data_IF_587450903432
#
_entry.id   IF_587450903432
#
_cell.length_a   1.000
_cell.length_b   1.000
_cell.length_c   1.000
_cell.angle_alpha   90.00
_cell.angle_beta   90.00
_cell.angle_gamma   90.00
#
_symmetry.space_group_name_H-M   'P 1'
#
loop_
_entity.id
_entity.type
_entity.pdbx_description
1 polymer ?
#
# COMPACT_ATOMS: atom_id res chain seq x y z
N UNK A 1 0.84 8.09 -21.97
CA UNK A 1 -0.48 7.43 -21.70
C UNK A 1 -1.30 8.72 -21.74
N UNK A 2 -2.72 8.26 -22.01
CA UNK A 2 -3.74 9.17 -21.94
C UNK A 2 -4.56 9.17 -20.38
N UNK A 3 -5.37 9.94 -19.94
CA UNK A 3 -5.66 10.11 -18.49
C UNK A 3 -6.34 8.52 -18.31
N UNK A 4 -7.09 7.83 -18.89
CA UNK A 4 -7.97 6.17 -18.73
C UNK A 4 -6.87 5.22 -18.91
N UNK A 5 -5.75 5.15 -19.71
CA UNK A 5 -4.61 4.38 -19.65
C UNK A 5 -3.69 4.53 -18.11
N UNK A 6 -3.60 5.69 -17.60
CA UNK A 6 -2.60 6.22 -16.76
C UNK A 6 -3.53 5.43 -15.57
N UNK A 7 -5.26 5.93 -15.58
CA UNK A 7 -6.01 5.36 -14.32
C UNK A 7 -6.03 4.36 -14.14
N UNK A 8 -6.03 2.56 -15.60
CA UNK A 8 -6.48 1.31 -15.58
C UNK A 8 -4.75 1.05 -14.99
N UNK A 9 -3.96 1.77 -15.42
CA UNK A 9 -2.42 1.30 -15.30
C UNK A 9 -2.56 1.22 -13.30
N UNK A 10 -2.84 2.36 -12.74
CA UNK A 10 -2.73 2.64 -11.36
C UNK A 10 -3.81 1.73 -10.81
N UNK A 11 -5.13 1.41 -11.01
CA UNK A 11 -6.06 0.43 -9.87
C UNK A 11 -5.45 -0.73 -10.85
N UNK A 12 -4.94 -1.71 -11.73
CA UNK A 12 -4.30 -2.69 -11.35
C UNK A 12 -3.11 -3.19 -10.83
N UNK A 13 -2.31 -1.92 -10.47
CA UNK A 13 -1.19 -2.01 -9.90
C UNK A 13 -1.39 -2.37 -8.61
N UNK A 14 -2.48 -1.02 -7.79
CA UNK A 14 -2.86 -1.36 -6.86
C UNK A 14 -3.27 -2.68 -6.12
N UNK A 15 -4.13 -3.15 -6.87
CA UNK A 15 -5.24 -4.26 -6.41
C UNK A 15 -4.03 -5.76 -6.67
N UNK A 16 -2.77 -5.62 -7.89
CA UNK A 16 -2.05 -6.51 -7.82
C UNK A 16 -0.81 -6.53 -6.91
N UNK A 17 -0.59 -5.02 -6.05
CA UNK A 17 0.24 -4.91 -5.33
C UNK A 17 -0.41 -6.00 -3.67
N UNK A 18 -2.01 -5.75 -3.72
CA UNK A 18 -2.27 -5.98 -1.95
C UNK A 18 -2.37 -7.59 -2.32
N UNK A 19 -3.01 -8.29 -3.58
CA UNK A 19 -2.70 -9.33 -3.86
C UNK A 19 -1.52 -10.46 -3.64
N UNK A 20 -0.59 -9.49 -4.05
CA UNK A 20 0.71 -10.42 -3.91
C UNK A 20 1.50 -10.07 -2.54
N UNK A 21 1.14 -8.73 -1.81
CA UNK A 21 1.50 -8.47 -0.54
C UNK A 21 1.00 -9.68 0.52
N UNK A 22 0.09 -10.12 0.17
CA UNK A 22 -0.63 -11.19 0.83
C UNK A 22 -0.22 -13.04 0.96
N UNK A 23 0.26 -12.88 -1.08
CA UNK A 23 0.83 -13.99 -1.26
C UNK A 23 1.97 -14.22 -0.65
N UNK A 24 2.80 -13.06 -0.36
CA UNK A 24 4.33 -13.11 -0.01
C UNK A 24 4.67 -13.01 1.41
N UNK A 25 3.29 -12.48 2.49
CA UNK A 25 3.16 -13.13 3.73
C UNK A 25 3.03 -14.35 3.60
N UNK A 26 2.46 -15.33 3.17
CA UNK A 26 1.76 -16.58 3.14
C UNK A 26 3.32 -17.40 3.04
N UNK A 27 4.18 -16.98 2.11
CA UNK A 27 5.21 -17.56 1.46
C UNK A 27 6.03 -17.42 2.35
N UNK A 28 6.44 -16.34 3.10
CA UNK A 28 7.73 -16.56 4.01
C UNK A 28 7.25 -16.82 5.66
N UNK A 29 5.66 -17.11 5.88
CA UNK A 29 5.41 -18.12 7.14
C UNK A 29 5.77 -19.46 6.61
N UNK A 30 5.26 -19.79 5.45
CA UNK A 30 5.64 -21.24 4.92
C UNK A 30 7.37 -21.60 4.89
N UNK A 31 8.33 -20.61 4.44
CA UNK A 31 9.51 -20.99 4.40
C UNK A 31 10.12 -20.75 5.68
N UNK A 32 9.34 -19.93 6.60
CA UNK A 32 10.25 -20.32 7.93
C UNK A 32 9.87 -21.33 8.51
N UNK A 33 8.83 -22.02 8.36
CA UNK A 33 8.40 -23.46 9.17
C UNK A 33 9.14 -24.98 8.70
N UNK A 34 9.43 -24.16 7.62
CA UNK A 34 10.02 -25.37 6.80
C UNK A 34 11.95 -25.49 6.76
N UNK A 35 12.47 -24.20 7.65
CA UNK A 35 13.86 -23.95 7.86
C UNK A 35 14.68 -24.06 6.87
N UNK A 36 14.20 -23.85 5.73
CA UNK A 36 15.14 -24.05 3.81
C UNK A 36 16.09 -22.74 3.51
N UNK A 37 16.62 -22.54 4.01
CA UNK A 37 17.73 -20.97 3.86
C UNK A 37 17.59 -21.15 2.14
N UNK A 38 17.20 -21.71 1.46
CA UNK A 38 17.47 -21.77 -0.27
C UNK A 38 16.37 -21.05 -0.68
N UNK A 39 14.88 -20.74 -0.15
CA UNK A 39 13.92 -20.30 -0.49
C UNK A 39 14.33 -18.79 -0.26
N UNK A 40 15.42 -18.04 0.46
CA UNK A 40 15.69 -16.97 0.88
C UNK A 40 15.45 -15.99 0.29
N UNK A 41 16.75 -16.04 -1.02
CA UNK A 41 16.39 -15.31 -2.54
C UNK A 41 15.66 -15.15 -3.41
N UNK A 42 14.98 -16.37 -3.53
CA UNK A 42 13.92 -16.12 -4.21
C UNK A 42 12.06 -15.41 -3.26
N UNK A 43 12.37 -15.44 -2.52
CA UNK A 43 11.25 -14.63 -1.08
C UNK A 43 11.66 -12.85 -1.59
N UNK A 44 12.88 -12.88 -1.85
CA UNK A 44 13.65 -11.39 -1.99
C UNK A 44 13.37 -10.89 -3.23
N UNK A 45 13.23 -12.01 -4.20
CA UNK A 45 12.85 -11.52 -5.67
C UNK A 45 11.56 -11.06 -5.64
N UNK A 46 10.82 -12.38 -5.10
CA UNK A 46 9.53 -11.68 -5.70
C UNK A 46 9.20 -10.35 -4.58
N UNK A 47 9.22 -10.47 -3.21
CA UNK A 47 9.61 -9.13 -2.68
C UNK A 47 9.66 -7.63 -3.46
N UNK A 48 11.00 -8.27 -4.25
CA UNK A 48 11.29 -6.89 -5.10
C UNK A 48 10.40 -5.99 -5.80
N UNK A 49 9.80 -7.48 -6.58
CA UNK A 49 8.68 -7.23 -7.81
C UNK A 49 7.60 -6.65 -6.91
N UNK A 50 7.07 -6.86 -5.98
CA UNK A 50 5.98 -6.56 -5.11
C UNK A 50 5.99 -5.14 -4.79
N UNK A 51 7.91 -4.62 -3.99
CA UNK A 51 7.45 -3.39 -3.53
C UNK A 51 8.03 -2.59 -4.17
N UNK A 52 8.44 -2.40 -5.27
CA UNK A 52 9.25 -1.73 -6.25
C UNK A 52 9.10 -1.84 -7.80
N UNK A 53 9.28 -2.81 -8.59
CA UNK A 53 8.94 -3.19 -9.77
C UNK A 53 7.80 -2.92 -10.18
N UNK A 54 6.38 -3.36 -9.81
CA UNK A 54 5.03 -3.37 -9.46
C UNK A 54 4.83 -1.48 -10.16
N UNK A 55 5.36 -0.49 -9.22
CA UNK A 55 5.18 0.89 -9.31
C UNK A 55 6.31 1.71 -10.85
N UNK A 56 7.46 0.93 -10.74
CA UNK A 56 8.14 1.24 -11.82
C UNK A 56 7.56 0.73 -13.30
N UNK A 57 6.66 -0.21 -13.41
CA UNK A 57 5.89 -0.03 -14.75
C UNK A 57 4.99 0.61 -15.66
N UNK A 58 5.44 0.82 -16.97
CA UNK A 58 4.92 2.02 -17.90
C UNK A 58 3.94 1.23 -18.77
N UNK A 59 3.46 0.02 -18.58
CA UNK A 59 2.33 -0.20 -19.08
C UNK A 59 1.74 -1.33 -18.77
N UNK A 60 0.59 -2.19 -19.14
CA UNK A 60 -0.33 -2.97 -18.82
C UNK A 60 0.45 -4.09 -18.83
N UNK A 61 0.99 -4.33 -20.45
CA UNK A 61 1.87 -5.96 -20.87
C UNK A 61 3.23 -5.97 -19.84
N UNK A 62 3.59 -4.80 -19.25
CA UNK A 62 4.71 -4.95 -18.48
C UNK A 62 4.34 -5.29 -17.25
N UNK A 63 3.02 -5.29 -16.66
CA UNK A 63 2.00 -5.59 -15.23
C UNK A 63 1.93 -6.86 -15.80
N UNK A 64 1.44 -7.61 -16.49
CA UNK A 64 1.45 -8.99 -16.87
C UNK A 64 2.68 -9.89 -17.03
N UNK A 65 3.73 -9.21 -17.63
CA UNK A 65 5.40 -10.03 -17.15
C UNK A 65 5.58 -10.08 -15.92
N UNK A 66 5.18 -8.92 -15.28
CA UNK A 66 5.77 -8.69 -13.28
C UNK A 66 5.10 -10.18 -12.92
N UNK A 67 3.28 -9.76 -13.18
CA UNK A 67 2.65 -10.94 -12.74
C UNK A 67 2.74 -13.15 -12.98
N UNK A 68 3.67 -12.26 -14.10
CA UNK A 68 3.85 -14.26 -14.95
C UNK A 68 5.24 -14.64 -14.02
N UNK A 69 5.87 -13.32 -13.72
CA UNK A 69 7.32 -14.03 -13.29
C UNK A 69 7.10 -13.95 -11.40
N UNK A 70 6.34 -13.24 -10.44
CA UNK A 70 5.61 -13.71 -9.26
C UNK A 70 5.28 -15.12 -9.73
N UNK A 71 4.00 -15.55 -10.51
CA UNK A 71 3.89 -16.57 -10.42
C UNK A 71 5.04 -18.03 -10.82
N UNK A 72 6.08 -17.99 -11.03
CA UNK A 72 7.18 -18.58 -11.35
C UNK A 72 7.84 -18.83 -10.35
N UNK A 73 8.01 -17.37 -9.29
CA UNK A 73 8.96 -17.41 -8.10
C UNK A 73 8.26 -18.46 -7.46
N UNK A 74 6.32 -18.15 -7.08
CA UNK A 74 5.37 -18.83 -5.90
C UNK A 74 5.94 -20.26 -6.24
N UNK A 75 5.48 -20.49 -7.69
CA UNK A 75 5.80 -22.42 -7.79
C UNK A 75 6.98 -22.72 -7.29
N UNK A 76 8.12 -22.18 -8.13
CA UNK A 76 9.82 -22.43 -7.63
C UNK A 76 10.03 -22.60 -5.86
N UNK A 77 8.92 -21.76 -5.40
CA UNK A 77 9.51 -21.70 -3.69
C UNK A 77 8.43 -23.18 -3.39
N UNK A 78 7.54 -23.30 -3.47
CA UNK A 78 6.63 -24.21 -3.55
C UNK A 78 6.94 -25.56 -3.60
N UNK A 79 7.69 -25.76 -4.66
CA UNK A 79 8.11 -27.14 -5.21
C UNK A 79 9.08 -27.39 -4.44
N UNK A 80 10.02 -26.13 -4.34
CA UNK A 80 11.48 -26.44 -2.89
C UNK A 80 10.95 -26.60 -1.83
N UNK A 81 9.79 -26.35 -1.34
CA UNK A 81 9.28 -26.74 0.31
C UNK A 81 8.90 -28.07 -0.05
N UNK A 82 8.55 -28.49 -0.99
CA UNK A 82 7.80 -29.96 -0.76
C UNK A 82 8.66 -30.56 -1.19
N UNK A 83 10.32 -30.52 -2.25
CA UNK A 83 11.26 -31.27 -2.09
C UNK A 83 11.84 -31.82 -0.91
N UNK A 84 12.10 -30.91 -0.11
CA UNK A 84 12.39 -30.50 1.64
C UNK A 84 11.64 -31.56 2.38
N UNK A 85 10.39 -31.13 2.34
CA UNK A 85 9.48 -31.78 2.99
C UNK A 85 9.65 -33.22 2.90
N UNK A 86 9.68 -33.61 1.73
CA UNK A 86 10.02 -35.32 1.09
C UNK A 86 10.99 -35.93 1.85
N UNK A 87 12.14 -34.99 2.13
CA UNK A 87 13.54 -35.30 2.33
C UNK A 87 13.29 -35.65 4.22
N UNK A 88 12.53 -34.65 5.15
CA UNK A 88 12.38 -34.96 6.58
C UNK A 88 10.94 -35.79 7.10
N UNK A 89 11.61 -36.55 6.27
CA UNK A 89 10.08 -37.96 6.45
C UNK A 89 11.13 -38.06 7.97
N UNK A 90 11.15 -38.10 8.84
CA UNK A 90 10.43 -38.29 10.18
C UNK A 90 10.36 -37.22 11.28
N UNK A 91 9.17 -37.26 11.92
CA UNK A 91 8.97 -36.48 13.31
C UNK A 91 7.67 -35.93 12.87
N UNK A 92 6.66 -35.76 12.97
CA UNK A 92 5.49 -35.22 13.76
C UNK A 92 4.56 -33.55 14.14
N UNK A 93 3.84 -33.54 14.05
CA UNK A 93 2.64 -33.60 14.45
C UNK A 93 1.94 -31.88 14.32
N UNK A 94 0.71 -32.35 13.65
CA UNK A 94 -0.05 -30.94 13.29
C UNK A 94 -0.69 -30.74 14.90
N UNK A 95 -0.14 -29.30 15.13
CA UNK A 95 -1.04 -28.75 15.87
C UNK A 95 -2.63 -28.65 15.86
N UNK A 96 -3.49 -29.58 16.44
CA UNK A 96 -4.90 -29.06 16.26
C UNK A 96 -5.17 -28.31 18.02
N UNK A 97 -6.09 -27.23 17.75
CA UNK A 97 -6.56 -26.15 18.42
C UNK A 97 -5.59 -25.57 19.06
N UNK A 98 -6.79 -24.03 18.60
CA UNK A 98 -6.55 -22.82 19.26
C UNK A 98 -8.26 -22.52 19.41
N UNK A 99 -8.14 -22.10 20.54
CA UNK A 99 -9.30 -21.64 21.66
C UNK A 99 -9.55 -19.97 20.94
N UNK A 100 -10.80 -19.50 20.30
CA UNK A 100 -11.48 -18.60 20.08
C UNK A 100 -10.55 -17.26 20.23
N UNK A 101 -10.43 -16.65 21.63
CA UNK A 101 -9.52 -15.90 22.14
C UNK A 101 -8.23 -15.75 21.67
N UNK A 102 -7.46 -17.24 21.22
CA UNK A 102 -6.21 -16.85 20.97
C UNK A 102 -5.58 -16.62 19.90
N UNK A 103 -6.56 -16.57 18.83
CA UNK A 103 -6.12 -16.16 17.54
C UNK A 103 -6.10 -14.25 17.22
N UNK A 104 -6.85 -13.98 18.30
CA UNK A 104 -7.26 -11.91 18.19
C UNK A 104 -5.80 -11.39 18.62
N UNK A 105 -4.95 -11.99 19.01
CA UNK A 105 -3.55 -12.03 19.86
C UNK A 105 -2.11 -12.35 19.36
N UNK A 106 -1.42 -11.74 19.20
CA UNK A 106 0.06 -12.14 19.18
C UNK A 106 0.93 -12.02 20.01
N UNK A 107 2.10 -13.11 19.79
CA UNK A 107 2.92 -12.50 21.19
C UNK A 107 4.19 -11.54 20.21
N UNK A 108 4.59 -11.34 21.27
CA UNK A 108 6.20 -10.15 20.82
C UNK A 108 6.79 -10.53 19.85
N UNK A 109 7.49 -12.31 20.37
CA UNK A 109 8.98 -13.04 19.32
C UNK A 109 7.70 -13.14 17.71
N UNK A 110 6.88 -13.39 17.53
CA UNK A 110 5.68 -13.41 16.33
C UNK A 110 5.78 -11.75 15.61
N UNK A 111 5.92 -10.80 16.35
CA UNK A 111 5.99 -9.68 15.77
C UNK A 111 7.62 -9.32 15.48
N UNK A 112 8.21 -9.74 16.31
CA UNK A 112 9.71 -9.05 16.12
C UNK A 112 10.62 -9.74 15.07
N UNK A 113 9.78 -11.57 14.82
CA UNK A 113 10.32 -12.29 13.65
C UNK A 113 9.35 -11.48 12.16
N UNK A 114 8.15 -10.90 12.25
CA UNK A 114 7.57 -10.59 10.66
C UNK A 114 8.24 -9.24 10.88
N UNK A 115 8.61 -8.28 11.71
CA UNK A 115 9.02 -7.02 11.60
C UNK A 115 10.67 -7.34 10.82
N UNK A 116 11.49 -8.53 11.76
CA UNK A 116 13.30 -8.71 11.12
C UNK A 116 13.14 -8.63 9.83
N UNK A 117 11.94 -9.89 9.30
CA UNK A 117 11.82 -10.34 8.10
C UNK A 117 11.22 -9.04 7.00
N UNK A 118 10.11 -7.88 7.54
CA UNK A 118 9.89 -7.07 6.77
C UNK A 118 10.96 -6.21 6.71
N UNK A 119 12.13 -5.74 7.06
CA UNK A 119 13.15 -4.83 7.05
C UNK A 119 13.88 -5.68 6.51
N UNK A 120 14.09 -6.88 6.02
CA UNK A 120 14.79 -7.75 5.20
C UNK A 120 14.45 -7.46 3.57
N UNK A 121 13.06 -7.40 4.06
CA UNK A 121 12.45 -7.93 2.14
C UNK A 121 12.22 -6.52 1.49
N UNK A 122 12.15 -5.42 2.74
CA UNK A 122 12.32 -3.82 2.24
C UNK A 122 13.08 -3.13 1.90
N UNK A 123 14.50 -3.98 2.66
CA UNK A 123 16.04 -3.00 2.26
C UNK A 123 17.05 -3.81 1.12
N UNK A 124 16.33 -4.58 0.66
CA UNK A 124 16.25 -5.91 -0.68
C UNK A 124 16.63 -5.18 -2.23
N UNK A 125 17.85 -4.49 -2.44
CA UNK A 125 18.14 -3.50 -3.85
C UNK A 125 17.38 -2.31 -3.44
N UNK A 126 17.68 -1.64 -2.26
CA UNK A 126 18.27 -0.60 -1.90
C UNK A 126 19.51 0.16 -1.43
N UNK A 127 19.55 1.57 -1.65
CA UNK A 127 20.37 2.32 -0.47
C UNK A 127 20.09 3.52 0.11
N UNK A 128 21.09 3.76 1.38
CA UNK A 128 21.49 4.37 1.62
C UNK A 128 21.19 5.99 1.14
N UNK A 129 21.26 6.70 2.34
CA UNK A 129 21.18 8.64 1.33
C UNK A 129 22.18 9.08 2.67
N UNK A 130 22.64 10.04 2.70
CA UNK A 130 23.60 10.67 3.09
C UNK A 130 22.66 12.23 3.66
N UNK A 131 21.80 12.35 2.66
CA UNK A 131 20.40 13.51 2.79
C UNK A 131 19.32 12.41 2.27
N UNK A 132 19.01 11.82 3.21
CA UNK A 132 17.59 10.74 3.22
C UNK A 132 15.66 11.94 2.99
N UNK A 133 15.31 11.23 2.08
CA UNK A 133 14.08 12.09 1.59
C UNK A 133 12.93 10.98 2.12
N UNK A 134 11.96 11.91 2.72
CA UNK A 134 10.57 11.23 3.19
C UNK A 134 9.60 11.77 2.59
N UNK A 135 8.71 11.25 1.62
CA UNK A 135 7.76 11.96 1.78
C UNK A 135 5.92 11.44 1.89
N UNK A 136 5.30 11.53 2.87
CA UNK A 136 3.98 11.78 3.26
C UNK A 136 3.19 12.01 2.58
N UNK A 137 2.22 10.78 2.17
CA UNK A 137 1.38 10.76 1.46
C UNK A 137 -0.10 11.45 2.20
N UNK A 138 -1.02 11.84 0.78
CA UNK A 138 -2.26 11.92 2.03
C UNK A 138 -3.24 12.28 0.50
N UNK A 139 -4.94 12.03 0.92
CA UNK A 139 -5.69 11.82 -0.27
C UNK A 139 -6.97 10.79 0.15
N UNK A 140 -8.49 10.81 -0.04
CA UNK A 140 -9.26 10.07 0.59
C UNK A 140 -8.84 8.63 0.07
N UNK A 141 -9.42 7.55 0.31
CA UNK A 141 -9.30 5.93 -0.21
C UNK A 141 -10.08 6.39 -2.01
N UNK A 142 -9.57 5.27 -2.57
CA UNK A 142 -9.74 5.43 -3.78
C UNK A 142 -9.31 6.66 -4.74
N UNK A 143 -8.72 7.32 -4.34
CA UNK A 143 -8.31 8.64 -4.94
C UNK A 143 -7.09 8.38 -6.28
N UNK A 144 -6.45 7.28 -5.92
CA UNK A 144 -5.19 7.09 -6.54
C UNK A 144 -3.97 7.31 -6.14
N UNK A 145 -3.29 6.96 -4.88
CA UNK A 145 -2.27 7.64 -4.24
C UNK A 145 -1.07 6.86 -5.02
N UNK A 146 -1.34 5.69 -5.64
CA UNK A 146 -0.94 4.92 -6.58
C UNK A 146 -0.08 5.59 -7.46
N UNK A 147 -0.52 7.09 -8.23
CA UNK A 147 -0.07 7.95 -9.08
C UNK A 147 1.07 8.17 -8.37
N UNK A 148 1.58 8.97 -7.35
CA UNK A 148 2.75 9.65 -6.41
C UNK A 148 3.58 9.14 -6.31
N UNK A 149 3.20 7.35 -5.71
CA UNK A 149 3.73 6.29 -5.73
C UNK A 149 4.93 5.76 -6.92
N UNK A 150 4.34 6.36 -7.93
CA UNK A 150 5.26 5.82 -9.20
C UNK A 150 6.12 7.23 -9.79
N UNK A 151 5.26 8.53 -9.58
CA UNK A 151 6.13 9.41 -9.77
C UNK A 151 7.33 9.53 -8.99
N UNK A 152 7.51 9.15 -7.30
CA UNK A 152 8.53 9.07 -6.87
C UNK A 152 9.74 8.02 -6.87
N UNK A 153 8.76 6.71 -7.24
CA UNK A 153 10.26 5.17 -7.77
C UNK A 153 10.18 6.00 -9.18
N UNK A 154 9.89 6.36 -9.81
CA UNK A 154 10.29 5.97 -11.22
C UNK A 154 11.56 7.75 -11.66
N UNK A 155 10.97 9.04 -10.49
CA UNK A 155 12.36 10.02 -10.31
C UNK A 155 13.56 9.29 -9.99
N UNK A 156 12.95 7.97 -8.60
CA UNK A 156 14.29 7.62 -7.79
C UNK A 156 14.64 6.25 -8.13
N UNK A 157 14.45 5.37 -9.54
CA UNK A 157 14.72 4.90 -9.83
C UNK A 157 14.44 3.16 -9.21
N UNK A 158 13.10 3.48 -8.34
CA UNK A 158 13.05 2.41 -7.64
C UNK A 158 13.81 2.50 -6.24
N UNK A 159 14.26 3.36 -5.59
CA UNK A 159 15.17 3.55 -4.63
C UNK A 159 14.43 4.12 -3.03
N UNK A 160 13.52 4.52 -3.38
CA UNK A 160 12.42 4.73 -2.16
C UNK A 160 11.66 3.13 -1.34
N UNK A 161 11.49 3.18 -0.55
CA UNK A 161 10.99 2.00 0.21
C UNK A 161 9.38 2.47 0.51
N UNK A 162 8.43 1.74 0.11
CA UNK A 162 7.09 2.40 0.00
C UNK A 162 6.47 1.69 1.93
N UNK A 163 6.34 2.41 2.86
CA UNK A 163 5.69 1.86 3.81
C UNK A 163 4.05 1.83 3.78
N UNK A 164 3.12 0.60 3.67
CA UNK A 164 1.67 0.78 3.55
C UNK A 164 1.19 -0.29 4.39
N UNK A 165 0.73 0.34 5.55
CA UNK A 165 -0.01 -0.30 6.80
C UNK A 165 -1.21 -1.60 5.96
N UNK A 166 -1.55 -1.37 5.25
CA UNK A 166 -2.67 -2.30 4.51
C UNK A 166 -2.04 -3.87 4.22
N UNK A 167 -1.17 -3.50 3.76
CA UNK A 167 0.28 -4.59 3.41
C UNK A 167 0.66 -5.61 4.70
N UNK A 168 0.96 -4.98 5.14
CA UNK A 168 1.36 -5.56 6.83
C UNK A 168 0.79 -6.45 7.76
N UNK A 169 -0.80 -6.18 7.29
CA UNK A 169 -2.12 -7.01 7.91
C UNK A 169 -2.46 -8.39 7.63
N UNK A 170 -1.54 -8.89 6.69
CA UNK A 170 -1.10 -10.02 6.02
C UNK A 170 -0.07 -10.94 6.42
N UNK A 171 0.61 -10.08 7.34
CA UNK A 171 1.50 -10.91 7.88
C UNK A 171 1.56 -11.18 9.66
N UNK A 172 -0.36 -10.36 9.97
CA UNK A 172 -0.78 -10.94 11.21
C UNK A 172 -0.16 -12.86 11.38
N UNK A 173 0.27 -13.39 12.60
CA UNK A 173 0.26 -14.80 12.41
C UNK A 173 -1.24 -15.81 12.26
N UNK A 174 -2.04 -14.92 12.67
CA UNK A 174 -3.06 -15.76 12.76
C UNK A 174 -4.30 -15.15 11.30
N UNK A 175 -3.65 -14.31 10.35
CA UNK A 175 -3.91 -13.33 9.35
C UNK A 175 -5.74 -14.48 8.83
N UNK A 176 -5.49 -15.63 8.33
CA UNK A 176 -6.04 -16.77 7.42
C UNK A 176 -7.66 -17.10 8.53
N UNK A 177 -6.79 -16.95 9.69
CA UNK A 177 -8.33 -17.76 10.43
C UNK A 177 -8.81 -16.33 10.97
N UNK A 178 -8.66 -14.99 11.03
CA UNK A 178 -9.02 -14.14 11.22
C UNK A 178 -10.05 -13.89 10.02
N UNK A 179 -9.84 -14.31 9.14
CA UNK A 179 -10.49 -14.24 7.72
C UNK A 179 -11.01 -15.21 6.98
N UNK A 180 -11.07 -16.23 7.32
CA UNK A 180 -12.05 -17.26 7.68
C UNK A 180 -12.98 -17.17 8.55
N UNK A 181 -12.89 -16.43 9.80
CA UNK A 181 -14.26 -16.60 11.02
C UNK A 181 -14.59 -15.04 10.96
N UNK A 182 -14.18 -13.92 10.25
CA UNK A 182 -15.07 -12.52 10.35
C UNK A 182 -14.81 -12.26 9.29
N UNK A 183 -14.31 -12.45 8.32
CA UNK A 183 -14.81 -11.95 7.11
C UNK A 183 -14.19 -10.56 6.87
N UNK A 184 -14.77 -9.53 6.33
CA UNK A 184 -14.58 -8.24 6.44
C UNK A 184 -14.65 -7.55 7.27
N UNK A 185 -15.16 -7.94 8.55
CA UNK A 185 -14.57 -7.67 9.72
C UNK A 185 -13.43 -8.18 10.46
N UNK A 186 -12.82 -8.76 10.10
CA UNK A 186 -11.15 -9.24 10.05
C UNK A 186 -9.95 -7.78 10.40
N UNK A 187 -10.35 -6.63 9.26
CA UNK A 187 -9.79 -5.44 9.66
C UNK A 187 -9.74 -5.16 10.94
N UNK A 188 -10.82 -5.37 11.47
CA UNK A 188 -10.93 -4.81 12.76
C UNK A 188 -9.77 -5.51 14.26
N UNK A 189 -9.70 -6.59 13.46
CA UNK A 189 -8.94 -7.66 14.21
C UNK A 189 -7.13 -7.06 14.21
N UNK A 190 -6.94 -6.73 12.81
CA UNK A 190 -5.91 -7.05 12.02
C UNK A 190 -5.02 -5.45 12.34
N UNK A 191 -6.10 -4.66 12.19
CA UNK A 191 -5.27 -2.86 12.25
C UNK A 191 -4.50 -2.92 13.40
N UNK A 192 -4.47 -3.33 14.40
CA UNK A 192 -3.46 -2.72 16.06
C UNK A 192 -1.88 -3.34 15.34
N UNK A 193 -1.93 -5.06 14.79
CA UNK A 193 -0.63 -5.37 14.32
C UNK A 193 -0.11 -4.15 13.25
N UNK A 194 -1.28 -4.20 12.00
CA UNK A 194 -0.76 -3.35 11.05
C UNK A 194 0.07 -1.61 11.55
N UNK A 195 -0.58 -0.63 12.72
CA UNK A 195 -0.54 0.17 12.50
C UNK A 195 0.59 -0.02 13.80
N UNK A 196 1.07 -0.79 14.59
CA UNK A 196 2.16 -1.11 15.22
C UNK A 196 3.55 -1.65 14.29
N UNK A 197 3.03 -2.31 13.47
CA UNK A 197 4.55 -2.26 12.27
C UNK A 197 4.80 -1.70 11.15
N UNK A 198 3.44 -0.70 11.22
CA UNK A 198 4.18 0.74 10.36
C UNK A 198 5.05 1.69 11.25
N UNK A 199 4.64 1.85 12.99
CA UNK A 199 5.69 2.45 13.59
C UNK A 199 7.14 1.87 13.63
N UNK A 200 6.80 0.57 13.93
CA UNK A 200 8.33 -0.13 14.09
C UNK A 200 9.38 -0.02 12.52
N UNK A 201 8.50 -0.36 11.49
CA UNK A 201 9.00 -0.34 10.15
C UNK A 201 9.37 1.36 9.81
N UNK A 202 8.56 2.72 10.21
CA UNK A 202 9.57 3.95 10.15
C UNK A 202 10.66 4.30 10.91
N UNK A 203 10.12 3.68 12.49
CA UNK A 203 11.70 4.07 13.48
C UNK A 203 12.78 3.39 12.50
N UNK A 204 12.71 2.15 12.42
CA UNK A 204 14.16 1.05 11.82
C UNK A 204 14.77 1.72 10.54
N UNK A 205 14.06 2.26 9.90
CA UNK A 205 13.92 2.35 8.50
C UNK A 205 14.55 3.59 8.03
N UNK A 206 14.23 4.77 8.93
CA UNK A 206 14.48 6.02 9.47
C UNK A 206 15.60 6.15 10.03
N UNK A 207 16.30 5.51 10.92
CA UNK A 207 17.16 5.22 11.79
C UNK A 207 18.27 5.15 10.66
N UNK A 208 17.88 4.14 9.48
CA UNK A 208 18.81 3.34 9.23
C UNK A 208 19.59 4.31 7.84
N UNK A 209 18.56 5.44 7.45
CA UNK A 209 18.63 6.73 6.73
C UNK A 209 18.25 6.05 4.86
N UNK A 210 17.40 5.09 4.76
CA UNK A 210 16.35 4.95 3.44
C UNK A 210 15.41 5.94 3.09
N UNK A 211 15.25 6.09 1.89
CA UNK A 211 14.46 6.92 1.55
C UNK A 211 12.96 6.55 1.82
N UNK A 212 11.98 7.06 2.21
CA UNK A 212 10.75 6.68 2.64
C UNK A 212 9.83 7.20 1.81
N UNK A 213 8.31 6.36 1.50
CA UNK A 213 6.93 6.91 1.02
C UNK A 213 6.74 6.17 2.33
N UNK A 214 5.04 7.35 3.18
CA UNK A 214 4.85 6.84 3.82
C UNK A 214 3.41 7.12 3.19
N UNK A 215 2.56 6.06 3.62
CA UNK A 215 1.35 6.07 3.09
C UNK A 215 0.26 6.57 4.36
N UNK A 216 -0.97 6.94 3.84
CA UNK A 216 -1.48 7.87 4.54
C UNK A 216 -2.92 8.73 4.04
N UNK A 217 -3.85 9.20 4.69
CA UNK A 217 -5.42 9.35 4.44
C UNK A 217 -5.17 10.64 4.57
N UNK A 218 -4.68 11.29 5.34
CA UNK A 218 -4.85 12.88 6.06
C UNK A 218 -6.20 12.60 6.88
N UNK A 219 -6.84 11.85 7.47
CA UNK A 219 -7.93 11.88 8.77
C UNK A 219 -7.45 13.06 9.63
N UNK A 220 -6.64 13.13 9.86
CA UNK A 220 -6.08 13.86 10.56
C UNK A 220 -4.81 14.88 10.39
N UNK A 221 -4.49 15.99 10.37
CA UNK A 221 -3.37 16.64 10.35
C UNK A 221 -2.55 16.53 11.28
N UNK A 222 -2.52 15.57 12.82
CA UNK A 222 -1.55 15.22 14.04
C UNK A 222 -0.68 14.80 13.62
N UNK A 223 -1.58 13.35 12.90
CA UNK A 223 -0.53 11.79 12.20
C UNK A 223 0.93 12.17 11.53
N UNK A 224 0.53 13.26 10.16
CA UNK A 224 1.82 13.51 9.44
C UNK A 224 2.23 14.57 10.11
N UNK A 225 2.12 15.40 10.96
CA UNK A 225 2.90 16.34 11.58
C UNK A 225 3.70 15.82 12.66
N UNK A 226 3.23 14.76 13.35
CA UNK A 226 3.94 13.70 14.21
C UNK A 226 5.20 12.85 13.52
N UNK A 227 4.89 12.33 12.17
CA UNK A 227 6.10 11.89 11.18
C UNK A 227 6.46 12.50 10.91
N UNK A 228 6.14 13.72 10.58
CA UNK A 228 7.42 14.42 9.52
C UNK A 228 8.52 15.00 10.90
N UNK A 229 7.73 15.49 11.87
CA UNK A 229 8.60 15.89 13.49
C UNK A 229 10.03 14.84 13.39
N UNK A 230 9.34 13.49 14.01
CA UNK A 230 10.09 12.34 13.89
C UNK A 230 11.37 12.23 12.67
N UNK A 231 10.93 12.83 11.60
CA UNK A 231 11.92 12.28 10.46
C UNK A 231 12.67 13.68 10.15
N UNK A 232 12.18 14.44 10.84
CA UNK A 232 13.45 15.76 10.35
C UNK A 232 14.05 16.07 11.32
N UNK A 233 14.31 15.19 13.24
CA UNK A 233 15.02 14.83 13.80
C UNK A 233 15.71 14.35 14.11
N UNK A 234 15.80 13.31 12.77
CA UNK A 234 16.29 11.95 12.14
C UNK A 234 17.08 12.47 10.98
N UNK A 235 16.93 14.30 11.05
CA UNK A 235 17.97 14.55 9.23
C UNK A 235 17.28 14.17 8.42
N UNK A 236 16.13 14.09 7.86
CA UNK A 236 15.46 14.00 6.70
C UNK A 236 15.01 15.22 6.02
N UNK A 237 14.94 15.13 4.66
CA UNK A 237 14.45 16.46 3.87
C UNK A 237 12.76 15.84 4.01
N UNK A 238 11.55 16.66 4.66
CA UNK A 238 10.04 15.74 4.28
C UNK A 238 9.23 16.79 3.57
N UNK A 239 8.91 15.50 2.68
CA UNK A 239 7.72 16.31 1.98
C UNK A 239 6.31 15.80 2.15
N UNK A 240 5.41 16.47 1.76
CA UNK A 240 3.61 15.90 1.75
C UNK A 240 3.45 15.80 0.26
N UNK A 241 2.58 14.79 0.07
CA UNK A 241 2.43 14.76 -1.23
C UNK A 241 0.70 14.11 -1.18
N UNK A 242 -0.27 15.29 -1.60
CA UNK A 242 -1.54 14.76 -1.73
C UNK A 242 -2.07 14.27 -2.93
N UNK A 243 -3.08 13.34 -3.25
CA UNK A 243 -3.77 13.30 -4.19
C UNK A 243 -5.36 13.68 -4.14
N UNK A 244 -5.47 14.84 -4.96
CA UNK A 244 -7.18 15.03 -4.83
C UNK A 244 -7.68 15.04 -5.83
N UNK A 245 -9.04 14.64 -5.53
CA UNK A 245 -9.75 14.35 -7.25
C UNK A 245 -11.77 14.12 -6.43
N UNK A 246 -12.24 14.21 -7.60
CA UNK A 246 -13.65 14.12 -7.46
C UNK A 246 -14.12 13.15 -6.19
N UNK A 247 -14.96 13.17 -5.18
CA UNK A 247 -15.15 12.61 -4.20
C UNK A 247 -16.26 11.22 -4.91
N UNK A 248 -16.99 11.81 -5.78
CA UNK A 248 -17.93 10.75 -6.45
C UNK A 248 -16.92 9.48 -7.20
N UNK A 249 -15.95 10.14 -8.14
CA UNK A 249 -14.85 9.26 -8.82
C UNK A 249 -14.17 8.21 -7.49
N UNK A 250 -13.35 8.63 -6.92
CA UNK A 250 -12.54 8.56 -5.59
C UNK A 250 -13.63 7.09 -5.27
N UNK A 251 -14.96 7.40 -4.68
CA UNK A 251 -15.63 6.62 -3.87
C UNK A 251 -15.94 5.54 -5.37
N UNK A 252 -16.25 5.25 -6.19
CA UNK A 252 -16.27 4.76 -7.58
C UNK A 252 -15.21 3.69 -7.78
N UNK A 253 -14.05 4.33 -7.65
CA UNK A 253 -12.73 3.26 -7.10
C UNK A 253 -12.45 2.68 -6.16
N UNK A 254 -12.81 2.86 -5.39
CA UNK A 254 -13.25 1.86 -3.89
C UNK A 254 -13.76 0.91 -4.68
N UNK A 255 -15.05 1.06 -5.37
CA UNK A 255 -16.21 -0.21 -5.13
C UNK A 255 -15.61 -0.79 -6.51
N UNK A 256 -14.89 -0.35 -7.32
CA UNK A 256 -14.31 -0.73 -8.72
C UNK A 256 -13.50 -1.82 -8.04
N UNK A 257 -12.31 -1.21 -6.93
CA UNK A 257 -11.37 -1.83 -6.10
C UNK A 257 -11.45 -3.58 -5.46
N UNK A 258 -13.00 -3.09 -4.77
CA UNK A 258 -13.28 -4.08 -4.17
C UNK A 258 -13.62 -5.37 -4.77
N UNK A 259 -14.70 -4.51 -6.25
CA UNK A 259 -14.90 -6.00 -6.96
C UNK A 259 -13.56 -6.74 -7.63
N UNK A 260 -13.03 -6.04 -7.93
CA UNK A 260 -11.43 -6.71 -8.57
C UNK A 260 -10.88 -7.42 -7.44
N UNK A 261 -10.94 -7.22 -6.31
CA UNK A 261 -10.58 -8.18 -5.54
C UNK A 261 -11.74 -9.42 -5.17
N UNK A 262 -13.10 -9.48 -5.39
CA UNK A 262 -13.55 -10.33 -5.36
C UNK A 262 -13.71 -11.49 -6.54
N UNK A 263 -13.52 -10.95 -7.35
CA UNK A 263 -13.48 -11.36 -8.76
C UNK A 263 -12.46 -12.62 -8.96
N UNK A 264 -11.62 -11.98 -7.59
CA UNK A 264 -9.86 -13.27 -7.74
C UNK A 264 -9.86 -14.01 -6.91
N UNK A 265 -10.10 -13.38 -5.44
CA UNK A 265 -10.23 -14.22 -4.19
C UNK A 265 -11.34 -13.26 -3.64
N UNK A 266 -12.69 -13.71 -3.40
CA UNK A 266 -13.26 -13.18 -2.10
C UNK A 266 -13.22 -13.39 -1.03
N UNK A 267 -11.95 -14.06 -0.33
CA UNK A 267 -11.47 -14.01 0.94
C UNK A 267 -10.77 -12.77 1.11
N UNK A 268 -9.94 -11.83 0.22
CA UNK A 268 -9.01 -10.87 0.17
C UNK A 268 -9.81 -9.75 0.15
N UNK A 269 -10.94 -10.21 -0.10
CA UNK A 269 -11.88 -8.52 -0.77
C UNK A 269 -12.47 -7.70 0.51
N UNK A 270 -12.07 -6.39 0.34
CA UNK A 270 -12.12 -5.63 1.54
C UNK A 270 -13.34 -4.50 0.92
N UNK A 271 -14.17 -4.32 1.60
CA UNK A 271 -14.84 -3.09 1.16
C UNK A 271 -14.63 -1.77 1.74
N UNK A 272 -13.91 -0.72 1.19
CA UNK A 272 -13.89 0.80 2.09
C UNK A 272 -15.72 1.23 2.59
N UNK A 273 -15.67 1.19 3.92
CA UNK A 273 -17.08 2.09 4.58
C UNK A 273 -17.23 3.15 3.92
N UNK A 274 -18.15 3.71 3.18
CA UNK A 274 -18.44 4.82 2.36
C UNK A 274 -17.94 6.15 3.65
N UNK A 275 -18.60 5.91 5.11
CA UNK A 275 -18.40 6.92 6.22
C UNK A 275 -17.12 7.50 6.47
N UNK A 276 -16.36 6.04 6.17
CA UNK A 276 -15.14 6.19 6.24
C UNK A 276 -14.60 7.39 5.35
N UNK A 277 -14.07 6.98 3.92
CA UNK A 277 -14.58 7.57 2.61
C UNK A 277 -14.80 9.11 3.16
N UNK A 278 -16.17 9.39 2.79
CA UNK A 278 -16.74 10.86 3.59
C UNK A 278 -16.15 11.61 4.33
N UNK A 279 -15.97 11.00 5.91
CA UNK A 279 -14.91 11.62 6.34
C UNK A 279 -13.86 12.15 6.33
N UNK A 280 -13.24 11.64 5.30
CA UNK A 280 -12.06 12.20 4.72
C UNK A 280 -12.28 13.44 3.79
N UNK A 281 -12.95 13.16 3.19
CA UNK A 281 -12.93 13.92 2.25
C UNK A 281 -14.16 15.09 2.91
N UNK A 282 -14.99 15.16 3.81
CA UNK A 282 -15.00 16.16 4.85
C UNK A 282 -14.09 17.22 5.56
N UNK A 283 -13.00 16.42 5.67
CA UNK A 283 -11.71 16.94 6.39
C UNK A 283 -10.27 17.46 5.92
N UNK A 284 -10.87 16.53 4.97
CA UNK A 284 -9.17 16.98 3.67
C UNK A 284 -8.98 18.29 3.59
N UNK A 285 -9.53 19.28 3.07
CA UNK A 285 -9.16 20.78 2.75
C UNK A 285 -8.78 21.42 4.25
N UNK A 286 -9.37 21.14 5.50
CA UNK A 286 -9.05 21.21 6.52
C UNK A 286 -7.73 21.29 7.24
N UNK A 287 -7.55 19.79 7.09
CA UNK A 287 -6.26 18.96 7.47
C UNK A 287 -5.19 19.50 6.73
N UNK A 288 -5.23 19.84 5.45
CA UNK A 288 -4.25 20.08 4.36
C UNK A 288 -3.86 21.43 4.59
N UNK A 289 -4.81 22.58 4.85
CA UNK A 289 -4.46 23.82 5.53
C UNK A 289 -3.84 23.90 6.64
N UNK A 290 -4.01 23.21 7.34
CA UNK A 290 -3.48 22.52 8.88
C UNK A 290 -1.81 22.48 8.98
N UNK A 291 -1.24 21.86 7.68
CA UNK A 291 -0.51 21.05 7.56
C UNK A 291 0.42 22.07 6.57
N UNK A 292 -0.03 23.41 6.04
CA UNK A 292 0.52 24.14 5.21
C UNK A 292 0.91 25.22 6.28
N UNK A 293 -0.06 25.75 6.96
CA UNK A 293 0.07 26.29 8.59
C UNK A 293 1.19 25.92 9.22
N UNK A 294 1.45 24.88 9.56
CA UNK A 294 2.60 24.07 10.20
C UNK A 294 4.09 24.62 10.20
N UNK A 295 4.45 25.16 8.86
CA UNK A 295 5.71 24.94 8.14
C UNK A 295 6.37 23.94 8.44
N UNK A 296 6.24 22.67 8.61
CA UNK A 296 7.20 21.75 8.97
C UNK A 296 7.41 20.50 7.37
N UNK A 297 7.16 21.11 6.39
CA UNK A 297 7.10 20.22 5.40
C UNK A 297 8.51 21.02 4.49
N UNK A 298 8.58 20.87 3.46
CA UNK A 298 10.16 21.12 2.79
C UNK A 298 9.13 21.28 1.57
N UNK A 299 7.92 21.19 1.17
CA UNK A 299 7.15 20.94 0.21
C UNK A 299 5.96 20.42 0.40
N UNK A 300 4.74 21.30 0.08
CA UNK A 300 3.41 20.16 -0.15
C UNK A 300 3.18 20.46 -1.69
N UNK A 301 2.95 19.05 -2.29
CA UNK A 301 2.61 18.92 -3.23
C UNK A 301 1.14 18.10 -3.71
N UNK A 302 0.12 18.93 -4.82
CA UNK A 302 -0.90 18.05 -5.03
C UNK A 302 -0.71 17.65 -6.27
N UNK A 303 -1.11 16.45 -6.43
CA UNK A 303 -1.10 15.74 -7.62
C UNK A 303 -2.90 15.29 -8.15
N UNK A 304 -3.14 15.20 -9.60
CA UNK A 304 -4.11 14.85 -10.24
C UNK A 304 -3.66 13.21 -10.52
N UNK A 305 -5.00 12.30 -11.11
CA UNK A 305 -4.54 10.95 -11.25
C UNK A 305 -3.87 11.27 -12.73
N UNK A 306 -3.69 12.30 -13.60
CA UNK A 306 -2.98 12.13 -14.79
C UNK A 306 -1.27 12.59 -14.72
N UNK A 307 -1.08 12.54 -13.11
CA UNK A 307 0.78 12.59 -13.06
C UNK A 307 0.89 14.17 -12.60
N UNK A 308 -0.41 15.07 -13.22
CA UNK A 308 -0.18 16.23 -13.19
C UNK A 308 -0.04 16.53 -11.75
N UNK A 309 1.02 17.42 -11.31
CA UNK A 309 1.01 18.27 -10.40
C UNK A 309 0.50 19.79 -10.48
N UNK A 310 -0.26 19.91 -9.65
CA UNK A 310 -0.89 21.29 -9.81
C UNK A 310 -1.13 22.05 -8.63
N UNK A 311 -0.37 21.80 -7.51
CA UNK A 311 0.51 22.58 -6.80
C UNK A 311 1.85 22.57 -6.03
N UNK A 312 2.29 23.45 -5.98
CA UNK A 312 3.35 23.11 -5.29
C UNK A 312 4.06 24.60 -4.25
N UNK A 313 3.72 24.22 -2.78
CA UNK A 313 4.16 25.18 -1.96
C UNK A 313 5.05 26.18 -2.67
N UNK A 314 5.94 25.57 -2.96
CA UNK A 314 7.74 26.85 -3.52
C UNK A 314 7.06 27.53 -4.40
N UNK A 315 6.36 27.03 -5.38
CA UNK A 315 6.20 28.01 -6.44
C UNK A 315 4.84 28.74 -6.77
N UNK A 316 4.16 28.59 -5.99
CA UNK A 316 2.37 28.75 -5.62
C UNK A 316 2.68 29.58 -4.53
N UNK A 317 1.35 30.86 -4.45
CA UNK A 317 1.04 31.51 -3.74
C UNK A 317 -0.28 31.82 -2.88
N UNK A 318 -1.27 30.55 -3.56
CA UNK A 318 -2.44 30.66 -3.69
C UNK A 318 -2.25 29.40 -2.54
N UNK A 319 -3.30 29.70 -1.30
CA UNK A 319 -3.27 28.43 -0.29
C UNK A 319 -3.51 27.27 -0.83
N UNK A 320 -2.98 25.97 -0.16
CA UNK A 320 -3.19 24.68 -0.68
C UNK A 320 -4.86 24.36 -0.70
N UNK A 321 -5.08 25.10 0.56
CA UNK A 321 -6.50 24.53 1.11
C UNK A 321 -7.86 25.10 -0.42
N UNK A 322 -7.36 26.13 -0.67
CA UNK A 322 -8.24 26.40 -2.09
C UNK A 322 -8.08 26.10 -3.10
N UNK A 323 -6.59 25.19 -3.58
CA UNK A 323 -6.51 24.24 -4.52
C UNK A 323 -7.36 23.09 -4.58
N UNK A 324 -7.15 22.39 -3.56
CA UNK A 324 -7.48 21.32 -3.33
C UNK A 324 -9.42 21.21 -2.76
N UNK A 325 -10.14 22.11 -2.29
CA UNK A 325 -11.47 22.64 -2.35
C UNK A 325 -11.95 23.14 -3.74
N UNK A 326 -11.31 23.70 -4.37
CA UNK A 326 -11.61 23.21 -6.10
C UNK A 326 -11.45 22.14 -6.87
N UNK A 327 -10.25 21.54 -6.58
CA UNK A 327 -10.62 20.21 -7.29
C UNK A 327 -11.84 19.23 -6.89
N UNK A 328 -11.97 19.56 -5.47
CA UNK A 328 -12.98 18.20 -5.02
C UNK A 328 -14.13 19.00 -4.99
N UNK A 329 -14.43 20.16 -5.01
CA UNK A 329 -15.94 20.76 -5.15
C UNK A 329 -16.30 21.67 -6.82
N UNK A 330 -15.12 22.10 -7.47
CA UNK A 330 -15.11 23.10 -8.47
C UNK A 330 -16.10 21.89 -9.35
N UNK A 331 -16.04 22.49 -10.81
CA UNK A 331 -16.85 22.03 -11.94
C UNK A 331 -15.96 20.79 -12.17
N UNK A 332 -16.37 20.03 -12.91
CA UNK A 332 -15.99 18.68 -13.55
C UNK A 332 -15.39 19.01 -14.77
N UNK A 333 -14.03 18.73 -15.12
CA UNK A 333 -13.10 18.72 -16.69
C UNK A 333 -14.12 17.72 -17.16
N UNK A 334 -13.51 17.70 -18.61
CA UNK A 334 -13.82 16.77 -19.39
C UNK A 334 -12.98 15.26 -19.16
N UNK A 335 -11.38 14.89 -18.66
CA UNK A 335 -11.00 13.92 -18.03
C UNK A 335 -11.62 13.39 -16.89
N UNK A 336 -12.15 14.13 -15.82
CA UNK A 336 -12.39 14.01 -15.14
C UNK A 336 -14.33 13.06 -15.59
N UNK A 337 -14.82 13.60 -16.18
CA UNK A 337 -16.42 13.28 -16.56
C UNK A 337 -16.16 11.79 -17.50
N UNK A 338 -15.30 11.49 -18.26
CA UNK A 338 -14.83 10.55 -18.99
C UNK A 338 -14.46 9.47 -18.41
N UNK A 339 -13.43 9.85 -17.12
CA UNK A 339 -12.91 9.04 -16.07
C UNK A 339 -14.18 7.90 -15.53
N UNK A 340 -14.98 9.06 -14.96
CA UNK A 340 -16.22 8.69 -14.29
C UNK A 340 -17.25 7.48 -15.54
N UNK A 341 -17.15 7.65 -16.42
CA UNK A 341 -18.24 7.00 -17.18
C UNK A 341 -17.60 6.00 -17.81
N UNK A 342 -15.92 5.81 -17.66
CA UNK A 342 -15.37 4.28 -18.11
C UNK A 342 -15.16 3.47 -16.68
N UNK A 343 -15.42 4.30 -15.59
CA UNK A 343 -15.54 3.62 -14.13
C UNK A 343 -16.53 2.85 -13.80
N UNK A 344 -17.89 3.37 -14.66
CA UNK A 344 -19.38 3.05 -14.45
C UNK A 344 -19.33 1.98 -14.87
N UNK A 345 -18.82 1.72 -16.22
CA UNK A 345 -19.03 0.56 -17.24
C UNK A 345 -18.19 -0.15 -16.55
N UNK A 346 -16.46 -0.30 -16.37
CA UNK A 346 -15.94 -1.29 -15.46
C UNK A 346 -16.95 -1.94 -14.46
N UNK A 347 -17.41 -0.98 -13.62
CA UNK A 347 -18.45 -1.78 -12.57
C UNK A 347 -19.32 -2.35 -12.81
N UNK A 348 -19.94 -2.32 -13.99
CA UNK A 348 -21.18 -2.79 -14.35
C UNK A 348 -20.64 -4.05 -14.75
N UNK A 349 -19.40 -4.16 -15.84
CA UNK A 349 -18.52 -5.20 -16.30
C UNK A 349 -18.45 -6.26 -15.08
N UNK A 350 -18.07 -5.84 -13.91
CA UNK A 350 -16.94 -6.75 -13.04
C UNK A 350 -18.29 -7.26 -12.03
N UNK A 351 -19.79 -6.78 -11.71
CA UNK A 351 -20.82 -7.19 -10.98
C UNK A 351 -21.77 -8.12 -11.86
N UNK A 352 -21.52 -7.90 -13.41
CA UNK A 352 -21.98 -8.96 -14.24
C UNK A 352 -20.96 -10.29 -14.02
N UNK A 353 -20.06 -10.48 -13.97
CA UNK A 353 -19.01 -11.58 -13.42
C UNK A 353 -19.38 -12.24 -12.23
N UNK A 354 -19.61 -11.97 -11.19
CA UNK A 354 -19.93 -11.95 -9.87
C UNK A 354 -21.59 -12.89 -9.59
N UNK A 355 -22.10 -14.15 -9.26
CA UNK A 355 -23.08 -14.64 -8.99
C UNK A 355 -24.11 -13.94 -8.42
#
# INVERSE_FOLDING_TARGET
>A
MNVVEQYNLTLQIEVLKEQSAETLARLCNLVEGSGTSDCVELLKAYSHIVNTELYLATSIHELDILKLDMVKLENTITESLAQASYDISDVKAVKETSDVQAIESYNSEDFDKALERTINLLTFNKNISSTPRAVILGGQSGAGKTTIHRVKMLESKGNYIVIDGDTYRAQHPYFRELQEKYGVDSVDYTKMFAGKMVEAVIDKLSSLKYNLIIEGTLRSAAVPINTATLLKSKGYTVDFCLIATKPELSYLTTQLRYLEMLVVDPLQARATPKGHHDGIVKSLVANITELEQSGLFESLQVYKRNLEQVYNSKLCTESVGTVVEQILFGPWTKDESTLLEVSKSQEQELRAKLP
#
